data_IF_337295799598
#
_entry.id   IF_337295799598
#
_cell.length_a   1.000
_cell.length_b   1.000
_cell.length_c   1.000
_cell.angle_alpha   90.00
_cell.angle_beta   90.00
_cell.angle_gamma   90.00
#
_symmetry.space_group_name_H-M   'P 1'
#
loop_
_entity.id
_entity.type
_entity.pdbx_description
1 polymer ?
#
# COMPACT_ATOMS: atom_id res chain seq x y z
N UNK A 1 -12.53 37.76 21.01
CA UNK A 1 -13.02 36.46 22.06
C UNK A 1 -11.79 35.40 22.00
N UNK A 2 -10.23 35.36 23.08
CA UNK A 2 -10.06 34.34 22.33
C UNK A 2 -10.18 33.13 22.94
N UNK A 3 -10.84 32.14 21.86
CA UNK A 3 -10.82 30.86 22.01
C UNK A 3 -9.24 30.09 23.05
N UNK A 4 -9.88 29.59 24.60
CA UNK A 4 -8.67 28.81 25.11
C UNK A 4 -8.41 27.83 24.64
N UNK A 5 -7.17 27.66 24.70
CA UNK A 5 -6.24 26.78 23.91
C UNK A 5 -6.69 25.56 24.40
N UNK A 6 -7.43 24.36 23.81
CA UNK A 6 -7.65 23.06 23.90
C UNK A 6 -6.04 22.21 24.20
N UNK A 7 -5.78 21.80 25.46
CA UNK A 7 -4.49 20.86 25.25
C UNK A 7 -5.10 19.62 24.95
N UNK A 8 -4.54 19.05 23.71
CA UNK A 8 -4.72 17.80 23.68
C UNK A 8 -5.13 16.82 25.05
N UNK A 9 -6.11 16.21 25.06
CA UNK A 9 -7.15 15.45 26.12
C UNK A 9 -6.14 14.16 26.25
N UNK A 10 -6.24 13.74 27.45
CA UNK A 10 -5.06 12.50 27.95
C UNK A 10 -6.20 11.38 27.42
N UNK A 11 -5.25 11.38 26.48
CA UNK A 11 -6.06 10.15 25.21
C UNK A 11 -6.56 10.33 23.78
N UNK A 12 -6.22 11.17 23.43
CA UNK A 12 -6.19 11.71 21.55
C UNK A 12 -4.85 11.55 21.44
N UNK A 13 -4.80 10.38 20.68
CA UNK A 13 -3.67 10.54 19.35
C UNK A 13 -4.38 10.86 17.84
N UNK A 14 -2.94 11.55 17.42
CA UNK A 14 -2.96 11.73 16.02
C UNK A 14 -2.33 11.00 14.99
N UNK A 15 -2.88 10.67 14.36
CA UNK A 15 -1.71 9.99 12.93
C UNK A 15 -1.97 10.54 11.89
N UNK A 16 -1.07 10.82 11.23
CA UNK A 16 -1.00 11.41 10.18
C UNK A 16 0.12 11.05 8.77
N UNK A 17 0.07 11.29 7.73
CA UNK A 17 1.10 10.91 6.76
C UNK A 17 1.22 12.43 5.76
N UNK A 18 2.49 12.56 5.67
CA UNK A 18 2.68 14.34 5.13
C UNK A 18 3.37 13.82 3.52
N UNK A 19 3.25 13.77 2.21
CA UNK A 19 3.55 13.84 1.07
C UNK A 19 5.15 14.77 0.52
N UNK A 20 4.68 16.09 1.30
CA UNK A 20 5.18 17.43 0.94
C UNK A 20 4.59 17.84 0.17
N UNK A 21 3.29 17.35 -0.04
CA UNK A 21 2.24 17.97 -1.13
C UNK A 21 0.65 18.30 -0.25
N UNK A 22 0.38 17.06 0.39
CA UNK A 22 -0.82 16.76 1.10
C UNK A 22 -0.47 16.31 2.58
N UNK A 23 -1.21 16.29 3.48
CA UNK A 23 -1.59 16.18 5.30
C UNK A 23 -2.51 15.57 5.26
N UNK A 24 -2.53 14.00 5.27
CA UNK A 24 -3.70 13.34 5.32
C UNK A 24 -3.74 13.14 7.17
N UNK A 25 -4.84 13.05 7.94
CA UNK A 25 -4.98 13.04 9.59
C UNK A 25 -6.05 12.20 9.50
N UNK A 26 -6.05 11.57 11.31
CA UNK A 26 -6.96 11.04 11.93
C UNK A 26 -6.45 11.36 13.29
N UNK A 27 -7.37 12.00 13.88
CA UNK A 27 -7.31 12.26 15.56
C UNK A 27 -8.41 11.37 16.01
N UNK A 28 -8.21 10.60 17.05
CA UNK A 28 -8.90 9.29 17.36
C UNK A 28 -8.85 9.17 18.72
N UNK A 29 -9.72 8.79 19.80
CA UNK A 29 -9.77 9.10 21.12
C UNK A 29 -9.72 7.50 21.38
N UNK A 30 -8.93 6.56 22.42
CA UNK A 30 -8.99 4.69 22.34
C UNK A 30 -7.50 4.48 22.66
N UNK A 31 -8.14 3.22 22.74
CA UNK A 31 -6.49 1.96 23.07
C UNK A 31 -6.66 0.64 22.85
N UNK A 32 -5.91 -0.29 22.27
CA UNK A 32 -6.00 -1.64 21.97
C UNK A 32 -6.73 -1.27 20.62
N UNK A 33 -7.92 -2.19 20.49
CA UNK A 33 -8.35 -2.55 19.51
C UNK A 33 -9.80 -1.58 19.41
N UNK A 34 -9.79 -0.95 20.19
CA UNK A 34 -11.64 0.10 20.79
C UNK A 34 -10.90 1.73 20.53
N UNK A 35 -11.23 2.37 18.99
CA UNK A 35 -10.98 3.66 18.62
C UNK A 35 -12.45 4.43 18.02
N UNK A 36 -12.50 5.48 18.44
CA UNK A 36 -13.19 6.27 18.00
C UNK A 36 -12.57 7.64 17.51
N UNK A 37 -13.06 7.80 15.93
CA UNK A 37 -12.63 8.61 15.43
C UNK A 37 -13.58 10.04 15.41
N UNK A 38 -12.45 10.87 16.13
CA UNK A 38 -12.96 12.43 16.32
C UNK A 38 -12.70 13.35 15.09
N UNK A 39 -11.96 12.94 14.40
CA UNK A 39 -11.65 13.92 13.49
C UNK A 39 -11.10 13.43 12.30
N UNK A 40 -11.23 13.44 10.96
CA UNK A 40 -10.33 13.56 10.23
C UNK A 40 -10.22 14.17 8.79
N UNK A 41 -9.42 14.25 8.12
CA UNK A 41 -9.23 15.63 6.63
C UNK A 41 -7.72 15.17 5.64
N UNK A 42 -8.37 15.47 4.53
CA UNK A 42 -7.08 16.14 4.01
C UNK A 42 -6.48 17.28 3.58
N UNK A 43 -5.23 17.63 3.96
CA UNK A 43 -5.10 19.12 3.50
C UNK A 43 -4.13 19.50 2.30
N UNK A 44 -4.31 20.40 1.25
CA UNK A 44 -3.55 19.84 0.00
C UNK A 44 -2.57 21.27 0.97
N UNK A 45 -1.39 21.24 0.39
CA UNK A 45 -0.56 22.32 0.37
C UNK A 45 -0.91 23.13 -0.68
N UNK A 46 -1.00 23.04 -1.70
CA UNK A 46 -1.13 23.76 -2.95
C UNK A 46 0.17 24.81 -2.97
N UNK A 47 -0.04 25.69 -3.53
CA UNK A 47 0.71 26.98 -3.76
C UNK A 47 1.15 27.62 -2.79
N UNK A 48 0.92 26.85 -1.26
CA UNK A 48 1.51 27.81 -0.03
C UNK A 48 2.27 27.52 0.24
N UNK A 49 3.33 28.37 1.03
CA UNK A 49 4.19 27.71 1.38
C UNK A 49 4.32 26.74 2.95
N UNK A 50 5.21 26.40 3.81
CA UNK A 50 5.32 25.56 4.48
C UNK A 50 4.69 26.65 6.07
N UNK A 51 4.98 27.27 5.65
CA UNK A 51 5.02 28.13 6.78
C UNK A 51 3.48 28.91 7.04
N UNK A 52 2.96 29.53 5.74
CA UNK A 52 1.42 29.53 5.85
C UNK A 52 0.78 27.88 5.74
N UNK A 53 0.91 27.03 5.33
CA UNK A 53 0.17 25.75 5.15
C UNK A 53 0.19 25.34 6.95
N UNK A 54 1.44 25.61 7.48
CA UNK A 54 1.34 25.31 8.56
C UNK A 54 0.41 25.92 9.45
N UNK A 55 0.34 27.41 9.16
CA UNK A 55 -0.48 28.11 9.89
C UNK A 55 -2.23 27.78 9.75
N UNK A 56 -2.18 27.48 8.73
CA UNK A 56 -3.82 26.68 8.18
C UNK A 56 -3.56 25.50 9.03
N UNK A 57 -2.76 24.57 9.46
CA UNK A 57 -2.84 23.09 10.45
C UNK A 57 -3.14 23.83 11.44
N UNK A 58 -2.45 25.01 12.46
CA UNK A 58 -2.57 25.54 13.83
C UNK A 58 -4.30 26.04 13.26
N UNK A 59 -4.52 26.48 12.84
CA UNK A 59 -5.94 27.36 12.77
C UNK A 59 -7.02 26.10 13.31
N UNK A 60 -6.57 25.41 11.90
CA UNK A 60 -7.31 23.40 11.97
C UNK A 60 -7.20 23.02 13.64
N UNK A 61 -6.27 23.56 14.37
CA UNK A 61 -5.82 22.91 15.52
C UNK A 61 -5.43 21.47 15.73
N UNK A 62 -4.25 21.72 14.75
CA UNK A 62 -3.48 19.83 14.46
C UNK A 62 -2.27 20.31 15.56
N UNK A 63 -2.40 21.07 16.40
CA UNK A 63 -1.00 21.94 17.35
C UNK A 63 -1.17 21.34 18.38
N UNK A 64 0.46 20.63 18.71
CA UNK A 64 0.50 20.22 20.16
C UNK A 64 0.09 18.90 20.28
N UNK A 65 -0.16 17.84 19.49
CA UNK A 65 -0.81 16.83 19.33
C UNK A 65 0.57 15.46 20.08
N UNK A 66 0.59 14.06 20.64
CA UNK A 66 1.48 13.06 20.47
C UNK A 66 0.93 12.77 19.14
N UNK A 67 1.61 12.26 18.51
CA UNK A 67 1.76 12.21 17.09
C UNK A 67 2.70 11.30 16.85
N UNK A 68 1.50 9.98 15.65
CA UNK A 68 2.18 9.06 14.88
C UNK A 68 2.41 9.30 13.37
N UNK A 69 3.53 8.99 12.99
CA UNK A 69 3.48 9.53 11.24
C UNK A 69 3.87 8.38 10.78
N UNK A 70 2.82 7.84 9.51
CA UNK A 70 2.76 7.04 8.06
C UNK A 70 3.67 7.34 7.44
N UNK A 71 4.88 6.75 6.37
CA UNK A 71 5.26 6.96 5.17
C UNK A 71 4.29 6.16 4.36
N UNK A 72 4.25 6.86 3.55
CA UNK A 72 3.50 6.18 2.35
C UNK A 72 4.48 5.10 1.33
N UNK A 73 4.62 4.36 0.66
CA UNK A 73 5.00 3.32 -0.48
C UNK A 73 5.99 4.38 -1.02
N UNK A 74 6.02 5.56 -1.56
CA UNK A 74 6.51 6.04 -2.15
C UNK A 74 7.70 7.02 -1.62
N UNK A 75 7.57 6.89 -0.79
CA UNK A 75 8.74 7.61 0.28
C UNK A 75 9.72 6.79 1.02
N UNK A 76 9.61 5.21 1.06
CA UNK A 76 10.69 4.50 1.73
C UNK A 76 10.87 3.35 0.42
N UNK A 77 11.69 2.29 0.92
CA UNK A 77 11.87 1.14 -0.10
C UNK A 77 11.56 0.12 1.08
N UNK A 78 10.73 -1.22 0.99
CA UNK A 78 10.96 -2.32 1.80
C UNK A 78 11.35 -3.61 0.83
N UNK A 79 12.48 -3.77 1.95
CA UNK A 79 13.63 -5.01 1.02
C UNK A 79 13.65 -5.94 1.72
N UNK A 80 13.48 -7.33 0.78
CA UNK A 80 13.40 -8.70 1.78
C UNK A 80 15.20 -8.96 1.43
N UNK A 81 16.04 -9.45 2.65
CA UNK A 81 17.16 -9.48 2.29
C UNK A 81 17.23 -11.24 3.27
N UNK A 82 18.18 -11.94 2.97
CA UNK A 82 18.97 -12.95 4.15
C UNK A 82 19.29 -11.95 5.22
N UNK A 83 18.69 -13.02 5.97
CA UNK A 83 18.98 -12.33 7.73
C UNK A 83 20.60 -12.75 7.90
N UNK A 84 21.29 -11.26 8.07
CA UNK A 84 22.98 -11.57 8.89
C UNK A 84 23.06 -12.99 9.96
N UNK A 85 24.44 -13.17 9.99
CA UNK A 85 24.53 -13.76 11.27
C UNK A 85 25.60 -13.24 12.06
N UNK A 86 24.69 -12.49 12.21
CA UNK A 86 25.15 -11.03 13.49
C UNK A 86 24.39 -10.77 14.80
N UNK A 87 24.98 -10.53 15.96
CA UNK A 87 24.35 -10.78 16.92
C UNK A 87 23.14 -9.53 16.63
N UNK A 88 21.84 -9.25 17.13
CA UNK A 88 20.62 -8.38 17.64
C UNK A 88 20.98 -6.89 17.21
N UNK A 89 22.20 -6.33 18.10
CA UNK A 89 22.59 -5.41 18.00
C UNK A 89 23.67 -4.58 16.69
N UNK A 90 24.07 -6.11 15.79
CA UNK A 90 24.61 -5.08 14.39
C UNK A 90 23.66 -5.53 13.97
N UNK A 91 22.45 -6.16 13.49
CA UNK A 91 21.62 -6.38 12.48
C UNK A 91 21.47 -5.07 11.86
N UNK A 92 21.09 -4.11 12.18
CA UNK A 92 21.08 -2.85 11.59
C UNK A 92 22.01 -2.48 10.77
N UNK A 93 23.17 -2.61 10.85
CA UNK A 93 24.27 -2.49 11.08
C UNK A 93 24.94 -2.88 9.47
N UNK A 94 24.48 -4.03 10.01
CA UNK A 94 25.25 -5.47 8.72
C UNK A 94 23.93 -5.29 7.61
N UNK A 95 22.29 -5.49 7.96
CA UNK A 95 21.43 -4.82 6.74
C UNK A 95 22.42 -3.55 5.83
N UNK A 96 22.39 -2.69 6.53
CA UNK A 96 22.40 -1.21 5.82
C UNK A 96 23.81 -1.44 4.63
N UNK A 97 25.07 -2.71 5.37
CA UNK A 97 25.22 -2.81 3.95
C UNK A 97 25.42 -4.36 2.48
N UNK A 98 24.65 -4.64 3.02
CA UNK A 98 23.73 -5.35 2.61
C UNK A 98 23.15 -4.98 1.41
N UNK A 99 22.35 -4.17 2.12
CA UNK A 99 20.80 -3.42 0.76
C UNK A 99 22.17 -2.27 0.01
N UNK A 100 23.43 -2.40 0.13
CA UNK A 100 24.08 -0.94 -0.89
C UNK A 100 23.95 -1.32 -2.05
N UNK A 101 23.85 -2.36 -3.11
CA UNK A 101 24.00 -2.61 -4.60
C UNK A 101 22.22 -2.75 -4.98
N UNK A 102 21.02 -2.64 -3.65
CA UNK A 102 19.48 -2.49 -4.24
C UNK A 102 19.25 -1.39 -3.92
N UNK A 103 19.69 -0.59 -3.23
CA UNK A 103 18.89 1.25 -3.74
C UNK A 103 19.97 1.88 -4.16
N UNK A 104 19.06 2.62 -5.03
CA UNK A 104 19.79 3.99 -5.80
C UNK A 104 20.65 5.02 -5.35
N UNK A 105 20.31 4.88 -3.65
CA UNK A 105 21.02 6.51 -2.91
C UNK A 105 22.00 6.06 -2.06
N UNK A 106 22.55 6.85 -2.02
CA UNK A 106 23.94 6.72 -1.10
C UNK A 106 23.38 6.26 0.34
N UNK A 107 24.16 5.59 0.99
CA UNK A 107 23.75 4.79 2.39
C UNK A 107 23.41 5.99 3.21
N UNK A 108 24.36 6.72 3.37
CA UNK A 108 24.61 8.10 4.60
C UNK A 108 23.72 8.89 4.24
N UNK A 109 22.57 8.72 3.20
CA UNK A 109 21.63 9.56 2.89
C UNK A 109 19.89 9.22 3.43
N UNK A 110 20.44 7.74 3.42
CA UNK A 110 19.11 6.98 4.01
C UNK A 110 19.07 6.30 6.02
N UNK A 111 17.89 6.45 6.37
CA UNK A 111 17.17 6.28 7.25
C UNK A 111 16.86 4.94 7.21
N UNK A 112 17.24 3.53 8.02
CA UNK A 112 17.27 2.58 7.89
C UNK A 112 17.09 1.84 9.29
N UNK A 113 15.74 0.83 8.80
CA UNK A 113 15.42 0.34 10.14
C UNK A 113 15.17 -1.02 9.64
N UNK A 114 14.96 -2.27 10.51
CA UNK A 114 15.28 -3.97 10.08
C UNK A 114 14.02 -4.68 10.90
N UNK A 115 12.75 -5.85 10.47
CA UNK A 115 12.17 -5.80 10.57
C UNK A 115 12.20 -7.35 10.55
N UNK A 116 11.66 -8.37 11.35
CA UNK A 116 11.82 -9.79 10.84
C UNK A 116 10.58 -10.14 9.75
N UNK A 117 10.46 -10.98 9.12
CA UNK A 117 10.29 -11.71 8.54
C UNK A 117 8.53 -12.52 9.14
N UNK A 118 7.61 -12.57 9.56
CA UNK A 118 6.55 -13.53 9.75
C UNK A 118 6.97 -13.27 11.30
N UNK A 119 6.50 -14.53 11.62
CA UNK A 119 7.01 -14.98 13.07
C UNK A 119 8.48 -15.49 13.62
N UNK A 120 9.20 -14.66 12.84
CA UNK A 120 10.97 -15.26 12.31
C UNK A 120 11.14 -16.60 12.91
N UNK A 121 10.57 -17.61 12.63
CA UNK A 121 10.64 -19.32 12.71
C UNK A 121 11.02 -19.57 11.92
N UNK A 122 11.53 -20.83 11.70
CA UNK A 122 11.87 -21.51 10.51
C UNK A 122 12.63 -20.98 9.60
N UNK A 123 11.67 -21.01 8.45
CA UNK A 123 12.26 -20.30 7.27
C UNK A 123 12.04 -19.02 6.96
N UNK A 124 11.27 -18.14 8.14
CA UNK A 124 11.37 -16.88 8.07
C UNK A 124 12.39 -15.98 8.95
N UNK A 125 13.03 -17.31 9.74
CA UNK A 125 14.30 -16.81 10.59
C UNK A 125 15.36 -16.43 9.83
N UNK A 126 15.65 -16.97 8.35
CA UNK A 126 16.66 -16.54 7.38
C UNK A 126 16.57 -15.34 6.87
N UNK A 127 15.50 -14.97 7.26
CA UNK A 127 14.54 -13.29 6.15
C UNK A 127 14.95 -12.43 6.68
N UNK A 128 15.15 -10.99 6.50
CA UNK A 128 14.90 -9.89 7.14
C UNK A 128 14.11 -9.11 5.84
N UNK A 129 13.08 -7.95 6.47
CA UNK A 129 12.29 -6.89 6.01
C UNK A 129 13.56 -5.87 6.12
N UNK A 130 13.60 -4.87 4.99
CA UNK A 130 15.27 -3.80 5.85
C UNK A 130 13.61 -2.45 5.17
N UNK A 131 13.54 -1.67 6.06
CA UNK A 131 12.47 -0.19 6.04
C UNK A 131 14.12 0.98 5.37
N UNK A 132 13.66 1.02 4.34
CA UNK A 132 14.90 2.35 3.91
C UNK A 132 14.27 3.66 3.35
N UNK A 133 14.69 4.55 4.19
CA UNK A 133 13.57 5.81 3.86
C UNK A 133 14.71 6.81 3.76
N UNK A 134 14.41 7.91 2.51
CA UNK A 134 15.71 8.89 2.26
C UNK A 134 15.62 10.09 3.57
N UNK A 135 16.95 10.49 3.84
CA UNK A 135 16.51 11.36 5.12
C UNK A 135 16.27 12.53 4.98
N UNK A 136 15.92 13.45 3.32
CA UNK A 136 14.75 14.23 3.29
C UNK A 136 13.63 14.17 3.63
N UNK A 137 13.35 12.86 3.71
CA UNK A 137 11.57 13.02 3.68
C UNK A 137 11.39 12.30 5.57
N UNK A 138 12.37 12.27 5.98
CA UNK A 138 12.20 11.75 7.43
C UNK A 138 12.73 13.01 7.74
N UNK A 139 13.58 14.10 7.25
CA UNK A 139 13.71 15.79 7.60
C UNK A 139 12.17 16.28 7.51
N UNK A 140 12.02 15.96 6.42
CA UNK A 140 10.83 17.07 5.75
C UNK A 140 8.96 17.15 6.44
N UNK A 141 9.32 15.58 7.48
CA UNK A 141 7.96 15.19 8.36
C UNK A 141 8.64 15.97 9.84
N UNK A 142 10.19 15.33 10.23
CA UNK A 142 9.76 16.45 11.35
C UNK A 142 10.45 17.88 11.28
N UNK A 143 10.21 18.72 10.11
CA UNK A 143 10.57 19.97 9.80
C UNK A 143 8.90 20.17 10.66
N UNK A 144 7.70 19.71 9.56
CA UNK A 144 6.64 19.96 9.97
C UNK A 144 5.87 19.85 11.16
N UNK A 145 6.62 18.66 12.01
CA UNK A 145 6.09 18.62 13.62
C UNK A 145 6.79 19.05 14.34
N UNK A 146 7.84 19.81 13.84
CA UNK A 146 8.32 20.84 14.71
C UNK A 146 8.13 21.82 15.00
N UNK A 147 7.33 22.38 13.89
CA UNK A 147 6.75 23.59 13.93
C UNK A 147 5.55 23.53 14.53
N UNK A 148 4.84 22.22 14.23
CA UNK A 148 3.15 22.08 14.79
C UNK A 148 3.58 21.64 16.27
N UNK A 149 4.38 21.39 16.91
CA UNK A 149 4.94 21.04 18.27
C UNK A 149 4.34 20.10 18.58
N UNK A 150 4.43 19.11 17.48
CA UNK A 150 3.93 17.44 17.42
C UNK A 150 4.81 16.63 18.52
N UNK A 151 4.95 15.81 19.32
CA UNK A 151 5.18 14.92 19.93
C UNK A 151 5.60 13.45 19.13
N UNK A 152 6.61 13.17 18.29
CA UNK A 152 6.23 12.04 17.39
C UNK A 152 6.91 10.76 18.09
N UNK A 153 6.53 10.30 18.30
CA UNK A 153 6.35 8.40 18.87
C UNK A 153 6.81 7.52 17.82
N UNK A 154 6.35 7.77 17.07
CA UNK A 154 6.70 7.01 15.74
C UNK A 154 6.42 7.29 14.45
N UNK A 155 7.72 6.66 13.47
CA UNK A 155 7.89 7.00 12.02
C UNK A 155 7.08 5.66 11.46
N UNK A 156 6.49 5.16 11.37
CA UNK A 156 5.55 3.78 10.50
C UNK A 156 6.02 3.73 8.86
N UNK A 157 5.65 2.65 8.35
CA UNK A 157 5.63 2.32 7.05
C UNK A 157 3.78 1.57 6.63
N UNK A 158 3.34 1.80 5.59
CA UNK A 158 1.84 1.82 5.31
C UNK A 158 2.13 0.03 5.29
N UNK A 159 3.18 -0.69 4.73
CA UNK A 159 3.32 -2.35 5.15
C UNK A 159 2.53 -2.97 6.48
N UNK A 160 2.96 -1.99 7.72
CA UNK A 160 2.92 -2.27 9.02
C UNK A 160 1.34 -1.77 9.31
N UNK A 161 1.00 -0.77 8.70
CA UNK A 161 -0.37 -0.19 8.91
C UNK A 161 -1.18 -1.13 8.27
N UNK A 162 -0.89 -1.73 7.38
CA UNK A 162 -2.07 -2.60 6.15
C UNK A 162 -1.95 -3.49 7.08
N UNK A 163 -0.97 -4.36 7.75
CA UNK A 163 -0.91 -5.49 8.45
C UNK A 163 -1.37 -5.63 9.62
N UNK A 164 -1.57 -4.39 10.33
CA UNK A 164 -2.63 -4.22 11.55
C UNK A 164 -3.76 -4.39 11.62
N UNK A 165 -4.36 -3.80 10.09
CA UNK A 165 -5.87 -4.03 9.41
C UNK A 165 -6.15 -5.51 9.30
N UNK A 166 -5.24 -6.18 8.66
CA UNK A 166 -5.98 -7.37 8.36
C UNK A 166 -5.37 -8.47 9.67
N UNK A 167 -4.77 -8.70 10.17
CA UNK A 167 -4.72 -9.34 12.07
C UNK A 167 -6.24 -8.67 12.86
N UNK A 168 -6.83 -7.64 12.60
CA UNK A 168 -8.00 -7.46 13.29
C UNK A 168 -9.42 -8.40 12.62
N UNK A 169 -9.31 -9.23 11.43
CA UNK A 169 -9.97 -9.47 10.89
C UNK A 169 -10.21 -11.12 10.43
N UNK A 170 -8.74 -11.66 10.56
CA UNK A 170 -8.00 -12.76 10.96
C UNK A 170 -7.10 -12.93 11.47
N UNK A 171 -7.15 -12.98 12.81
CA UNK A 171 -6.05 -13.15 13.13
C UNK A 171 -4.92 -14.23 13.59
N UNK A 172 -5.64 -15.37 12.80
CA UNK A 172 -5.05 -16.85 12.90
C UNK A 172 -4.55 -17.44 11.63
N UNK A 173 -5.18 -16.71 10.43
CA UNK A 173 -4.91 -17.35 9.28
C UNK A 173 -4.03 -16.18 8.36
N UNK A 174 -3.25 -16.82 7.43
CA UNK A 174 -2.93 -15.58 6.56
C UNK A 174 -3.54 -15.32 5.55
N UNK A 175 -3.95 -14.16 5.47
CA UNK A 175 -4.52 -13.23 4.62
C UNK A 175 -3.46 -12.27 3.41
N UNK A 176 -4.37 -12.00 2.63
CA UNK A 176 -3.83 -11.58 1.38
C UNK A 176 -4.56 -10.12 1.54
N UNK A 177 -3.79 -8.69 1.55
CA UNK A 177 -4.30 -7.47 1.32
C UNK A 177 -4.09 -6.84 0.27
N UNK A 178 -4.71 -6.19 -0.78
CA UNK A 178 -4.94 -5.12 -1.58
C UNK A 178 -5.69 -3.65 -1.38
N UNK A 179 -4.43 -3.03 -0.91
CA UNK A 179 -5.37 -1.57 -0.76
C UNK A 179 -4.40 -0.13 -2.01
N UNK A 180 -5.68 -0.06 -2.54
CA UNK A 180 -5.66 1.37 -3.48
C UNK A 180 -5.79 2.02 -2.63
N UNK A 181 -4.72 3.33 -2.29
CA UNK A 181 -5.47 4.85 -1.82
C UNK A 181 -4.88 5.43 -2.80
N UNK A 182 -4.30 5.44 -3.80
CA UNK A 182 -3.97 7.03 -4.96
C UNK A 182 -4.39 6.67 -6.44
N UNK A 183 -4.69 5.27 -6.47
CA UNK A 183 -5.56 4.85 -8.05
C UNK A 183 -4.39 4.38 -8.50
N UNK A 184 -2.86 4.69 -8.75
CA UNK A 184 -1.74 4.85 -9.35
C UNK A 184 -1.17 3.16 -8.76
N UNK A 185 -0.91 2.68 -7.79
CA UNK A 185 -0.60 1.67 -7.16
C UNK A 185 -1.28 1.06 -6.48
N UNK A 186 -1.05 -0.24 -6.01
CA UNK A 186 -1.77 -1.18 -4.78
C UNK A 186 -0.56 -1.55 -3.83
N UNK A 187 -0.59 -1.45 -3.14
CA UNK A 187 0.07 -2.69 -1.90
C UNK A 187 -0.21 -3.48 -1.67
N UNK A 188 -0.16 -4.28 -1.74
CA UNK A 188 0.02 -5.95 -2.11
C UNK A 188 0.74 -6.42 -0.55
N UNK A 189 -0.08 -6.66 0.46
CA UNK A 189 0.34 -7.44 1.94
C UNK A 189 -0.27 -9.05 2.31
N UNK A 190 0.63 -10.12 2.65
CA UNK A 190 0.34 -11.46 2.94
C UNK A 190 1.00 -10.73 4.54
N UNK A 191 0.06 -10.82 5.34
CA UNK A 191 0.46 -11.19 6.76
C UNK A 191 -0.68 -12.33 7.97
N UNK A 192 0.15 -12.77 8.33
CA UNK A 192 -0.69 -14.03 9.83
C UNK A 192 -0.51 -13.26 10.82
N UNK A 193 -1.53 -13.22 11.77
CA UNK A 193 -1.84 -12.78 12.89
C UNK A 193 -1.13 -11.15 12.83
N UNK A 194 -0.02 -11.27 13.75
CA UNK A 194 0.34 -9.82 13.75
C UNK A 194 1.65 -9.83 12.86
N UNK A 195 2.05 -10.53 12.37
CA UNK A 195 3.38 -10.42 11.51
C UNK A 195 3.26 -9.97 10.11
N UNK A 196 4.38 -9.58 9.41
CA UNK A 196 4.09 -8.57 7.95
C UNK A 196 4.91 -10.19 7.41
N UNK A 197 4.93 -11.39 6.63
CA UNK A 197 5.44 -12.35 5.72
C UNK A 197 5.61 -12.25 4.18
N UNK A 198 4.91 -10.87 3.67
CA UNK A 198 5.43 -10.48 2.08
C UNK A 198 4.99 -9.51 2.17
N UNK A 199 5.21 -8.44 1.23
CA UNK A 199 4.59 -7.25 0.36
C UNK A 199 5.72 -6.58 -1.01
N UNK A 200 4.17 -6.58 -1.64
CA UNK A 200 4.76 -6.13 -2.78
C UNK A 200 3.89 -4.87 -3.59
N UNK A 201 4.79 -3.83 -4.53
CA UNK A 201 3.65 -2.75 -4.63
C UNK A 201 3.48 -3.51 -6.14
N UNK A 202 2.64 -2.73 -6.65
CA UNK A 202 1.59 -3.60 -7.97
C UNK A 202 1.43 -2.07 -8.38
N UNK A 203 1.57 -1.70 -10.04
CA UNK A 203 2.01 -0.66 -10.36
C UNK A 203 0.45 -0.96 -11.03
N UNK A 204 -0.31 0.24 -10.98
CA UNK A 204 -2.54 -0.09 -11.68
C UNK A 204 -1.74 0.71 -12.84
N UNK A 205 -2.73 0.30 -13.99
CA UNK A 205 -2.69 1.12 -15.59
C UNK A 205 -3.43 1.97 -15.04
N UNK A 206 -3.14 3.37 -15.90
CA UNK A 206 -3.67 4.70 -15.95
C UNK A 206 -5.31 4.63 -16.01
N UNK A 207 -5.76 5.05 -15.54
CA UNK A 207 -7.22 5.05 -15.17
C UNK A 207 -8.23 4.00 -14.38
N UNK A 208 -7.46 2.93 -14.19
CA UNK A 208 -7.69 1.66 -13.81
C UNK A 208 -8.94 1.88 -13.03
N UNK A 209 -8.89 2.64 -11.82
CA UNK A 209 -10.26 2.94 -10.90
C UNK A 209 -11.43 3.86 -11.85
N UNK A 210 -11.34 4.23 -12.68
CA UNK A 210 -11.88 4.65 -13.68
C UNK A 210 -13.14 3.38 -14.62
N UNK A 211 -12.14 2.25 -14.83
CA UNK A 211 -12.53 1.31 -16.12
C UNK A 211 -14.14 0.49 -15.16
N UNK A 212 -14.62 0.22 -16.31
CA UNK A 212 -15.40 -1.40 -15.81
C UNK A 212 -14.64 -2.50 -16.21
N UNK A 213 -14.67 -3.23 -14.46
CA UNK A 213 -14.40 -4.62 -14.58
C UNK A 213 -15.28 -5.40 -14.95
N UNK A 214 -16.03 -5.60 -16.14
CA UNK A 214 -16.66 -6.40 -16.79
C UNK A 214 -16.16 -8.13 -16.84
N UNK A 215 -17.31 -8.61 -16.68
CA UNK A 215 -17.15 -10.36 -16.41
C UNK A 215 -16.47 -10.77 -18.04
N UNK A 216 -15.85 -11.55 -18.52
CA UNK A 216 -15.43 -12.09 -19.16
C UNK A 216 -13.79 -12.30 -19.86
N UNK A 217 -13.12 -11.67 -19.43
CA UNK A 217 -11.59 -11.87 -20.40
C UNK A 217 -10.91 -12.94 -19.92
N UNK A 218 -10.72 -13.80 -18.95
CA UNK A 218 -10.36 -14.76 -19.05
C UNK A 218 -11.03 -16.00 -19.11
N UNK A 219 -12.25 -15.93 -19.20
CA UNK A 219 -13.39 -17.18 -18.89
C UNK A 219 -13.32 -17.84 -21.12
N UNK A 220 -13.16 -16.27 -21.36
CA UNK A 220 -13.41 -16.41 -23.00
C UNK A 220 -12.11 -16.72 -24.02
N UNK A 221 -10.85 -16.74 -23.67
CA UNK A 221 -10.08 -18.08 -24.07
C UNK A 221 -10.54 -19.32 -23.81
N UNK A 222 -11.27 -19.91 -25.05
CA UNK A 222 -11.45 -21.29 -25.32
C UNK A 222 -10.69 -21.95 -25.37
N UNK A 223 -10.24 -23.10 -24.71
CA UNK A 223 -9.02 -23.72 -24.93
C UNK A 223 -8.71 -23.81 -26.56
N UNK A 224 -7.08 -23.75 -27.12
CA UNK A 224 -7.03 -23.59 -28.01
C UNK A 224 -6.55 -24.97 -28.48
N UNK A 225 -7.60 -25.95 -28.72
CA UNK A 225 -7.88 -27.07 -29.13
C UNK A 225 -7.97 -26.94 -30.89
N UNK A 226 -7.30 -26.04 -31.52
CA UNK A 226 -7.07 -26.33 -32.70
C UNK A 226 -5.62 -26.34 -32.96
N UNK A 227 -4.87 -27.49 -33.27
CA UNK A 227 -3.80 -28.07 -34.22
C UNK A 227 -4.32 -27.62 -35.45
N UNK A 228 -4.01 -26.46 -35.65
CA UNK A 228 -3.94 -26.14 -37.22
C UNK A 228 -2.56 -26.87 -37.52
N UNK A 229 -2.93 -27.61 -38.92
CA UNK A 229 -1.49 -27.90 -39.28
C UNK A 229 -0.56 -26.71 -40.19
N UNK A 230 0.38 -26.51 -39.67
CA UNK A 230 1.14 -25.52 -40.11
C UNK A 230 0.90 -26.03 -41.94
N UNK A 231 0.51 -25.27 -42.45
CA UNK A 231 1.11 -25.24 -43.98
C UNK A 231 2.16 -24.80 -44.48
N UNK A 232 2.87 -25.66 -45.50
CA UNK A 232 4.00 -25.94 -46.08
C UNK A 232 4.86 -24.65 -45.95
N UNK A 233 6.10 -24.03 -45.52
CA UNK A 233 6.73 -23.01 -45.70
C UNK A 233 7.32 -23.26 -47.10
N UNK A 234 6.90 -22.58 -48.36
CA UNK A 234 7.24 -22.35 -49.66
C UNK A 234 7.96 -20.72 -49.88
N UNK A 235 9.46 -21.08 -49.78
CA UNK A 235 10.08 -19.31 -49.93
C UNK A 235 9.71 -18.78 -51.11
N UNK A 236 8.79 -17.67 -51.78
CA UNK A 236 8.54 -16.91 -52.62
C UNK A 236 9.27 -15.89 -52.43
N UNK A 237 10.58 -15.68 -53.32
CA UNK A 237 10.94 -14.26 -53.51
C UNK A 237 10.02 -13.64 -54.28
N UNK A 238 9.12 -12.25 -54.14
CA UNK A 238 9.11 -11.23 -54.86
C UNK A 238 8.78 -9.92 -54.30
N UNK A 239 9.42 -9.25 -55.06
CA UNK A 239 10.00 -7.62 -55.02
C UNK A 239 8.76 -6.53 -54.25
N UNK A 240 9.31 -5.21 -54.30
CA UNK A 240 8.78 -3.69 -53.99
C UNK A 240 7.63 -3.65 -54.48
N UNK A 241 7.24 -3.00 -54.01
CA UNK A 241 6.01 -1.80 -53.58
C UNK A 241 6.20 -0.51 -52.93
N UNK A 242 7.18 0.00 -52.96
CA UNK A 242 6.20 1.49 -52.15
C UNK A 242 5.22 1.75 -52.28
N UNK A 243 4.87 2.75 -51.70
CA UNK A 243 3.07 3.44 -51.41
C UNK A 243 2.46 2.95 -50.46
N UNK A 244 1.90 3.04 -49.37
CA UNK A 244 0.81 3.32 -48.93
C UNK A 244 0.49 4.25 -47.70
N UNK A 245 -0.43 4.97 -47.99
CA UNK A 245 -1.00 6.29 -47.47
C UNK A 245 -1.24 5.89 -45.77
N UNK A 246 -0.52 6.07 -45.11
CA UNK A 246 -1.57 5.93 -43.25
C UNK A 246 -1.90 6.77 -43.52
N UNK A 247 -3.76 6.12 -43.56
CA UNK A 247 -4.54 6.82 -43.25
C UNK A 247 -4.89 6.71 -41.43
N UNK A 248 -4.90 7.61 -40.81
CA UNK A 248 -5.19 7.71 -39.40
C UNK A 248 -6.71 7.80 -39.65
N UNK A 249 -6.97 6.48 -39.23
CA UNK A 249 -8.60 5.94 -38.81
C UNK A 249 -8.76 5.91 -37.35
N UNK A 250 -9.80 6.54 -37.45
CA UNK A 250 -9.87 6.99 -35.79
C UNK A 250 -10.08 5.30 -34.98
N UNK A 251 -9.68 5.24 -33.53
CA UNK A 251 -9.87 4.68 -32.77
C UNK A 251 -11.38 4.12 -32.79
N UNK A 252 -11.78 2.75 -33.20
CA UNK A 252 -12.97 2.38 -33.26
C UNK A 252 -13.55 2.18 -31.48
N UNK A 253 -14.67 2.18 -31.22
CA UNK A 253 -14.84 2.08 -29.56
C UNK A 253 -14.21 0.52 -29.20
N UNK A 254 -14.33 -0.55 -29.84
CA UNK A 254 -14.28 -1.88 -29.49
C UNK A 254 -12.58 -1.70 -29.34
N UNK A 255 -11.42 -0.68 -30.01
CA UNK A 255 -10.02 -1.06 -29.81
C UNK A 255 -9.57 -0.43 -28.49
N UNK A 256 -10.67 0.45 -27.60
CA UNK A 256 -10.36 1.50 -26.36
C UNK A 256 -10.73 0.24 -25.60
N UNK A 257 -11.93 -0.28 -25.71
CA UNK A 257 -12.62 -1.82 -24.43
C UNK A 257 -11.59 -2.84 -24.31
N UNK A 258 -10.79 -3.38 -25.82
CA UNK A 258 -9.80 -4.01 -25.67
C UNK A 258 -8.75 -4.20 -24.92
N UNK A 259 -8.12 -2.60 -25.11
CA UNK A 259 -7.04 -2.02 -24.27
C UNK A 259 -7.21 -2.15 -22.82
N UNK A 260 -8.13 -1.66 -22.34
CA UNK A 260 -8.67 -1.78 -20.70
C UNK A 260 -8.66 -2.97 -20.00
N UNK A 261 -9.39 -3.92 -21.02
CA UNK A 261 -9.33 -5.42 -20.34
C UNK A 261 -7.92 -5.60 -19.84
N UNK A 262 -6.90 -5.52 -21.33
CA UNK A 262 -5.43 -6.02 -21.56
C UNK A 262 -4.58 -5.89 -20.26
N UNK A 263 -5.35 -4.24 -20.13
CA UNK A 263 -4.33 -3.34 -18.65
C UNK A 263 -5.00 -3.86 -17.56
N UNK A 264 -6.71 -4.33 -17.41
CA UNK A 264 -6.78 -4.70 -16.54
C UNK A 264 -6.19 -6.51 -15.53
N UNK A 265 -6.13 -7.33 -17.13
CA UNK A 265 -5.63 -8.25 -16.79
C UNK A 265 -4.06 -8.37 -16.10
N UNK A 266 -3.10 -7.43 -16.53
CA UNK A 266 -2.10 -7.56 -15.74
C UNK A 266 -2.30 -7.73 -14.55
N UNK A 267 -3.18 -6.57 -14.11
CA UNK A 267 -3.14 -6.40 -12.28
C UNK A 267 -3.24 -8.08 -11.56
N UNK A 268 -4.83 -8.89 -12.48
CA UNK A 268 -4.67 -10.31 -12.29
C UNK A 268 -3.46 -11.03 -11.94
N UNK A 269 -2.85 -10.98 -13.25
CA UNK A 269 -2.09 -11.75 -13.53
C UNK A 269 -0.52 -11.65 -12.13
N UNK A 270 -0.49 -10.09 -12.17
CA UNK A 270 0.40 -9.81 -10.91
C UNK A 270 -0.26 -10.07 -9.29
N UNK A 271 -1.21 -9.97 -9.22
CA UNK A 271 -2.18 -10.82 -8.12
C UNK A 271 -1.81 -12.31 -7.91
N UNK A 272 -2.30 -13.12 -9.45
CA UNK A 272 -2.27 -14.56 -9.00
C UNK A 272 -1.15 -15.05 -8.94
N UNK A 273 0.48 -14.24 -9.43
CA UNK A 273 1.60 -14.99 -9.02
C UNK A 273 1.95 -14.28 -7.88
N UNK A 274 1.77 -13.51 -7.12
CA UNK A 274 2.14 -13.03 -6.08
C UNK A 274 1.48 -14.27 -4.73
N UNK A 275 0.48 -14.83 -5.17
CA UNK A 275 -0.61 -15.46 -4.41
C UNK A 275 0.13 -17.13 -4.40
N UNK A 276 0.70 -17.48 -5.73
CA UNK A 276 1.39 -18.83 -6.48
C UNK A 276 2.68 -19.11 -5.57
N UNK A 277 3.39 -17.94 -5.32
CA UNK A 277 4.60 -17.53 -4.92
C UNK A 277 4.54 -17.87 -3.82
N UNK A 278 3.31 -17.15 -2.84
CA UNK A 278 3.20 -17.55 -1.53
C UNK A 278 3.15 -18.82 -1.05
N UNK A 279 2.11 -19.61 -1.44
CA UNK A 279 1.62 -20.88 -1.60
C UNK A 279 2.79 -22.19 -1.82
N UNK A 280 3.88 -21.34 -2.45
CA UNK A 280 5.08 -22.59 -3.06
C UNK A 280 6.17 -22.26 -1.91
N UNK A 281 6.16 -20.72 -1.36
CA UNK A 281 6.80 -20.49 -0.49
C UNK A 281 6.80 -21.06 1.22
N UNK A 282 5.04 -20.50 1.42
CA UNK A 282 4.69 -21.08 2.66
C UNK A 282 3.43 -22.18 2.83
N UNK A 283 4.00 -22.96 2.37
CA UNK A 283 3.19 -24.62 2.38
C UNK A 283 2.41 -24.93 3.48
N UNK A 284 3.04 -24.33 4.79
CA UNK A 284 2.43 -25.17 5.66
C UNK A 284 1.22 -23.96 6.75
N UNK A 285 1.21 -22.61 5.63
CA UNK A 285 0.39 -21.49 6.08
C UNK A 285 -0.23 -21.20 5.22
N UNK A 286 -1.58 -21.45 4.37
CA UNK A 286 -2.24 -21.44 4.20
C UNK A 286 -3.28 -20.35 3.77
N UNK A 287 -3.45 -19.78 2.74
CA UNK A 287 -4.30 -18.55 2.01
C UNK A 287 -5.52 -18.48 2.65
N UNK A 288 -6.01 -17.89 3.56
CA UNK A 288 -7.61 -17.82 3.91
C UNK A 288 -8.26 -16.69 2.86
N UNK A 289 -7.98 -16.14 2.08
CA UNK A 289 -8.61 -15.64 0.84
C UNK A 289 -7.62 -14.17 0.90
N UNK A 290 -8.63 -13.11 0.12
CA UNK A 290 -8.47 -11.78 -0.40
C UNK A 290 -8.52 -10.51 0.45
N UNK A 291 -8.21 -9.62 1.05
CA UNK A 291 -9.35 -8.52 1.02
C UNK A 291 -8.55 -7.47 0.22
N UNK A 292 -9.89 -6.57 -0.24
CA UNK A 292 -9.26 -5.62 -0.86
C UNK A 292 -9.99 -4.07 -0.12
N UNK A 293 -9.45 -2.84 -0.82
CA UNK A 293 -9.87 -1.86 0.12
C UNK A 293 -9.79 -0.79 -1.10
N UNK A 294 -10.43 -0.27 -1.86
CA UNK A 294 -10.58 0.21 -2.93
C UNK A 294 -11.28 1.96 -3.05
N UNK A 295 -11.71 2.23 -1.54
CA UNK A 295 -12.61 3.33 -1.56
C UNK A 295 -14.03 2.75 -2.19
N UNK A 296 -15.08 3.58 -2.58
CA UNK A 296 -16.09 3.13 -2.95
C UNK A 296 -16.17 2.06 -3.81
N UNK A 297 -15.47 1.77 -4.24
CA UNK A 297 -15.46 0.66 -5.79
C UNK A 297 -14.94 -0.70 -5.10
N UNK A 298 -14.76 -0.64 -3.65
CA UNK A 298 -13.80 -2.14 -3.13
C UNK A 298 -14.89 -3.28 -3.32
N UNK A 299 -16.10 -3.21 -3.13
CA UNK A 299 -17.20 -4.19 -3.60
C UNK A 299 -17.02 -4.90 -4.81
N UNK A 300 -16.95 -3.68 -6.10
CA UNK A 300 -17.07 -4.57 -7.13
C UNK A 300 -15.95 -5.17 -7.81
N UNK A 301 -14.23 -3.98 -6.98
CA UNK A 301 -13.18 -5.40 -7.07
C UNK A 301 -12.82 -6.02 -6.89
N UNK A 302 -13.21 -6.64 -5.58
CA UNK A 302 -13.63 -7.91 -4.58
C UNK A 302 -14.43 -8.72 -5.67
N UNK A 303 -15.77 -8.88 -6.27
CA UNK A 303 -16.44 -9.66 -7.29
C UNK A 303 -15.89 -9.44 -8.58
N UNK A 304 -14.93 -8.91 -9.23
CA UNK A 304 -14.31 -8.90 -10.32
C UNK A 304 -12.80 -10.10 -10.01
N UNK A 305 -12.09 -9.56 -8.77
CA UNK A 305 -10.71 -10.41 -8.62
C UNK A 305 -11.15 -12.03 -8.09
N UNK A 306 -12.48 -11.86 -7.50
CA UNK A 306 -13.27 -13.06 -7.10
C UNK A 306 -13.38 -14.27 -7.87
N UNK A 307 -14.43 -13.43 -9.35
CA UNK A 307 -14.75 -14.46 -10.55
C UNK A 307 -13.39 -15.10 -10.89
N UNK A 308 -12.42 -13.49 -11.36
CA UNK A 308 -11.26 -14.11 -12.73
C UNK A 308 -10.53 -14.69 -11.93
N UNK A 309 -9.86 -15.11 -10.82
CA UNK A 309 -8.99 -15.60 -9.57
C UNK A 309 -9.20 -16.71 -9.49
N UNK A 310 -10.64 -17.08 -9.05
CA UNK A 310 -11.32 -18.25 -8.43
C UNK A 310 -10.54 -18.06 -6.79
N UNK A 311 -10.16 -17.25 -6.54
CA UNK A 311 -9.79 -16.62 -4.91
C UNK A 311 -11.39 -16.22 -4.01
N UNK A 312 -10.78 -16.84 -2.35
CA UNK A 312 -11.89 -15.67 -1.98
C UNK A 312 -11.58 -14.45 -1.30
N UNK A 313 -11.93 -13.29 -2.69
CA UNK A 313 -11.89 -12.30 -2.23
C UNK A 313 -13.28 -11.27 -1.89
N UNK A 314 -12.85 -10.86 -0.59
CA UNK A 314 -14.01 -9.48 -0.06
C UNK A 314 -13.04 -8.49 0.43
N UNK A 315 -13.94 -7.62 1.02
CA UNK A 315 -13.97 -6.12 1.18
C UNK A 315 -12.66 -6.51 2.47
N UNK A 316 -11.81 -5.07 2.70
CA UNK A 316 -11.28 -5.22 3.94
C UNK A 316 -12.23 -4.23 5.01
N UNK A 317 -12.72 -5.05 6.18
CA UNK A 317 -13.48 -4.74 6.86
C UNK A 317 -12.55 -3.97 8.17
N UNK A 318 -12.76 -2.47 8.42
CA UNK A 318 -12.05 -2.43 9.83
C UNK A 318 -13.01 -2.21 10.87
N UNK A 319 -14.69 -2.57 10.61
CA UNK A 319 -15.87 -2.63 11.54
C UNK A 319 -15.47 -2.33 13.21
N UNK A 320 -15.20 -3.47 13.73
CA UNK A 320 -15.80 -3.43 15.48
C UNK A 320 -14.50 -2.41 16.15
N UNK A 321 -13.21 -2.38 15.40
CA UNK A 321 -12.18 -1.58 16.03
C UNK A 321 -12.56 -0.10 15.83
N UNK A 322 -13.14 0.19 14.71
CA UNK A 322 -13.21 1.48 14.92
C UNK A 322 -14.47 2.37 15.24
N UNK A 323 -14.82 3.34 16.19
CA UNK A 323 -16.39 4.09 16.29
C UNK A 323 -15.98 5.33 15.08
N UNK A 324 -17.03 5.91 15.11
CA UNK A 324 -16.93 7.04 14.53
C UNK A 324 -16.49 7.12 12.80
N UNK A 325 -16.84 6.18 11.89
CA UNK A 325 -15.75 5.99 10.51
C UNK A 325 -16.61 7.00 10.00
N UNK A 326 -17.99 7.44 10.25
CA UNK A 326 -18.46 8.09 9.21
C UNK A 326 -18.20 9.79 9.56
N UNK A 327 -16.92 9.99 10.43
CA UNK A 327 -16.46 11.18 10.49
C UNK A 327 -15.43 11.56 9.08
N UNK A 328 -15.51 10.06 8.54
CA UNK A 328 -14.37 10.27 7.64
C UNK A 328 -14.86 10.39 6.03
N UNK A 329 -14.79 11.26 5.04
CA UNK A 329 -15.71 11.50 3.89
C UNK A 329 -15.13 10.13 3.33
N UNK A 330 -16.14 9.87 2.49
CA UNK A 330 -16.22 9.13 1.36
C UNK A 330 -14.72 9.42 0.55
N UNK A 331 -14.71 10.12 -0.09
CA UNK A 331 -13.26 10.51 -0.84
C UNK A 331 -12.11 10.39 -0.31
N UNK A 332 -12.03 10.66 1.23
CA UNK A 332 -10.61 10.64 1.93
C UNK A 332 -10.76 9.14 2.62
N UNK A 333 -11.90 8.86 2.18
CA UNK A 333 -11.82 6.79 2.75
C UNK A 333 -10.14 6.21 2.62
N UNK A 334 -10.23 6.28 1.32
CA UNK A 334 -9.12 5.77 0.46
C UNK A 334 -7.82 6.10 1.36
N UNK A 335 -7.54 7.31 1.29
CA UNK A 335 -6.27 7.95 1.62
C UNK A 335 -5.89 7.71 3.47
N UNK A 336 -7.27 7.82 4.38
CA UNK A 336 -7.17 7.41 6.07
C UNK A 336 -7.44 6.32 6.64
N UNK A 337 -7.61 5.17 5.36
CA UNK A 337 -7.92 3.99 5.85
C UNK A 337 -6.25 3.54 6.52
N UNK A 338 -5.07 3.72 5.72
CA UNK A 338 -4.14 3.10 5.89
C UNK A 338 -3.54 3.54 7.54
N UNK A 339 -3.97 4.92 8.14
CA UNK A 339 -3.51 5.50 8.90
C UNK A 339 -4.83 4.88 10.34
N UNK A 340 -5.23 4.18 10.22
CA UNK A 340 -6.04 3.54 10.81
C UNK A 340 -5.78 2.56 11.68
N UNK A 341 -5.10 1.53 10.41
CA UNK A 341 -3.72 0.39 10.56
C UNK A 341 -2.56 0.84 11.79
N UNK A 342 -2.48 2.46 11.71
CA UNK A 342 -1.49 2.72 12.73
C UNK A 342 -1.82 2.81 14.20
N UNK A 343 -2.84 3.21 14.31
CA UNK A 343 -3.96 3.62 15.38
C UNK A 343 -3.72 2.03 16.15
N UNK A 344 -3.84 0.91 15.24
CA UNK A 344 -3.71 -0.38 15.94
C UNK A 344 -2.15 -1.09 16.48
N UNK A 345 -0.97 -0.24 16.18
CA UNK A 345 0.58 -0.07 16.58
C UNK A 345 0.29 -1.26 18.03
N UNK A 346 0.67 -2.24 18.00
CA UNK A 346 0.65 -3.06 19.79
C UNK A 346 1.92 -3.00 20.18
N UNK A 347 3.35 -2.77 19.05
CA UNK A 347 4.70 -3.05 19.27
C UNK A 347 5.22 -2.16 19.95
N UNK A 348 5.41 -3.00 21.22
CA UNK A 348 6.69 -2.00 22.27
C UNK A 348 7.61 -1.91 21.96
N UNK A 349 7.90 -0.47 22.22
CA UNK A 349 9.34 0.31 21.89
C UNK A 349 10.46 -0.65 22.72
N UNK A 350 11.27 -1.93 22.37
CA UNK A 350 12.25 -2.03 23.51
C UNK A 350 13.26 -0.52 23.25
N UNK A 351 13.39 -0.21 24.61
CA UNK A 351 14.42 0.70 24.74
C UNK A 351 15.99 0.68 24.67
#
# INVERSE_FOLDING_TARGET
MRLPWRRASSGERLVVSWSGQALVYVLATGAGNDFTIVRSGVELQGADSLEDFSRRLVQLGLKGYVTDVMLRPEQYQLLQIEAPAVAPEELRSAARYQIKEMVDVHLDDLTIDVLKVGDGQGRAASQLFVVAANNAVVRDVMSLASVLQWDVRVIDVQDMAQRNLQSIEEPERATCALMISEGRQTLLTISAGTELYYSRRLDLPEGFMGMTWTAGSLAQQAPVDAYTPVEEYVPGYAAVGYGGEFSTSGATPASAEQSDIDRAQRLLVEVQRSIDLWERTWTNLPLAGVRVAAGERSEELAQWLSRDTGQAVGVLHTGASFKGLDQISVADMPLCLPLLGVLLRNEVRKA
#
